data_IF_807437822035
#
_entry.id   IF_807437822035
#
_cell.length_a   1.000
_cell.length_b   1.000
_cell.length_c   1.000
_cell.angle_alpha   90.00
_cell.angle_beta   90.00
_cell.angle_gamma   90.00
#
_symmetry.space_group_name_H-M   'P 1'
#
loop_
_entity.id
_entity.type
_entity.pdbx_description
1 polymer ?
#
# COMPACT_ATOMS: atom_id res chain seq x y z
N UNK A 1 -20.79 3.10 1.39
CA UNK A 1 -20.45 1.91 1.72
C UNK A 1 -19.36 1.32 2.75
N UNK A 2 -19.15 0.85 3.88
CA UNK A 2 -17.92 0.58 4.29
C UNK A 2 -17.58 -0.62 4.13
N UNK A 3 -16.25 -0.86 3.64
CA UNK A 3 -15.79 -1.47 2.90
C UNK A 3 -15.09 -2.28 3.77
N UNK A 4 -14.63 -3.72 3.77
CA UNK A 4 -13.68 -4.50 4.62
C UNK A 4 -12.39 -4.08 4.51
N UNK A 5 -11.48 -3.77 5.13
CA UNK A 5 -9.94 -3.53 4.72
C UNK A 5 -9.25 -4.86 4.87
N UNK A 6 -8.16 -4.45 3.52
CA UNK A 6 -7.13 -5.83 3.84
C UNK A 6 -5.86 -5.10 3.16
N UNK A 7 -4.75 -5.88 3.70
CA UNK A 7 -3.03 -5.47 3.70
C UNK A 7 -2.66 -6.73 3.40
N UNK A 8 -1.05 -6.50 2.78
CA UNK A 8 -0.20 -8.09 2.62
C UNK A 8 0.68 -7.55 3.69
N UNK A 9 1.44 -8.48 4.74
CA UNK A 9 2.34 -8.64 5.34
C UNK A 9 2.99 -9.63 5.44
N UNK A 10 4.31 -8.76 5.40
CA UNK A 10 5.56 -10.24 5.39
C UNK A 10 6.59 -10.03 6.43
N UNK A 11 7.00 -11.31 7.63
CA UNK A 11 7.39 -10.78 8.69
C UNK A 11 6.75 -10.81 10.22
N UNK A 12 7.40 -10.11 11.37
CA UNK A 12 7.36 -9.89 12.30
C UNK A 12 6.54 -8.43 12.48
N UNK A 13 5.85 -8.31 13.01
CA UNK A 13 4.83 -7.22 12.81
C UNK A 13 5.20 -6.22 14.66
N UNK A 14 5.69 -5.01 13.82
CA UNK A 14 6.41 -3.98 14.57
C UNK A 14 5.04 -2.96 15.32
N UNK A 15 5.52 -2.54 16.54
CA UNK A 15 4.36 -1.79 17.76
C UNK A 15 3.78 -0.99 16.76
N UNK A 16 4.60 -0.46 15.76
CA UNK A 16 3.61 0.68 15.10
C UNK A 16 2.16 0.07 14.33
N UNK A 17 2.74 -0.71 13.53
CA UNK A 17 2.31 -1.24 12.68
C UNK A 17 0.59 -1.90 13.30
N UNK A 18 1.28 -2.13 14.50
CA UNK A 18 0.25 -3.35 15.26
C UNK A 18 -1.04 -2.20 15.72
N UNK A 19 -0.57 -0.95 16.01
CA UNK A 19 -1.38 0.38 16.41
C UNK A 19 -1.99 0.80 15.32
N UNK A 20 -1.48 1.03 14.14
CA UNK A 20 -2.67 1.27 12.96
C UNK A 20 -3.67 0.44 12.42
N UNK A 21 -3.04 -1.07 12.93
CA UNK A 21 -4.29 -1.89 12.42
C UNK A 21 -5.50 -2.02 13.55
N UNK A 22 -4.96 -1.63 14.95
CA UNK A 22 -6.15 -1.45 16.17
C UNK A 22 -6.55 -0.52 15.64
N UNK A 23 -6.38 0.58 15.23
CA UNK A 23 -7.21 2.03 14.56
C UNK A 23 -8.45 1.89 13.94
N UNK A 24 -7.83 0.61 12.41
CA UNK A 24 -8.81 0.27 11.61
C UNK A 24 -9.90 -0.44 12.31
N UNK A 25 -9.57 -1.63 12.92
CA UNK A 25 -10.47 -2.02 13.53
C UNK A 25 -11.16 -1.42 14.48
N UNK A 26 -11.19 -0.39 15.18
CA UNK A 26 -11.54 0.48 16.19
C UNK A 26 -12.51 1.41 15.64
N UNK A 27 -12.33 1.80 14.15
CA UNK A 27 -13.25 2.93 13.71
C UNK A 27 -14.22 1.94 13.17
N UNK A 28 -14.55 0.84 13.24
CA UNK A 28 -15.35 -0.20 13.09
C UNK A 28 -15.31 -1.17 11.51
N UNK A 29 -14.53 -1.06 11.06
CA UNK A 29 -13.75 -1.90 9.85
C UNK A 29 -13.34 -3.38 10.25
N UNK A 30 -14.01 -4.31 9.52
CA UNK A 30 -13.12 -5.90 9.07
C UNK A 30 -12.01 -5.58 8.97
N UNK A 31 -11.00 -6.21 9.37
CA UNK A 31 -9.23 -5.69 8.78
C UNK A 31 -8.87 -7.73 8.74
N UNK A 32 -8.07 -7.67 7.60
CA UNK A 32 -7.55 -8.85 6.95
C UNK A 32 -6.16 -8.81 6.88
N UNK A 33 -5.25 -9.26 7.24
CA UNK A 33 -3.93 -9.48 7.09
C UNK A 33 -3.34 -10.60 6.00
N UNK A 34 -3.10 -10.34 5.11
CA UNK A 34 -2.95 -11.66 4.03
C UNK A 34 -1.21 -11.65 3.98
N UNK A 35 -0.69 -12.98 4.80
CA UNK A 35 0.70 -12.97 4.86
C UNK A 35 0.90 -15.03 4.26
N UNK A 36 2.20 -14.96 3.93
CA UNK A 36 2.39 -16.57 3.58
C UNK A 36 2.76 -17.01 4.93
N UNK A 37 3.03 -16.56 6.19
CA UNK A 37 3.17 -17.44 7.25
C UNK A 37 2.62 -16.49 7.93
N UNK A 38 2.19 -17.03 9.58
CA UNK A 38 1.42 -16.49 10.45
C UNK A 38 2.24 -15.37 11.07
N UNK A 39 1.36 -14.48 11.32
CA UNK A 39 2.64 -13.29 12.13
C UNK A 39 1.99 -13.29 13.40
N UNK A 40 3.38 -13.33 14.44
CA UNK A 40 3.56 -13.57 15.24
C UNK A 40 2.94 -12.21 16.16
N UNK A 41 2.25 -11.51 16.65
CA UNK A 41 1.72 -10.10 17.56
C UNK A 41 0.80 -9.65 16.54
N UNK A 42 -0.15 -10.34 15.69
CA UNK A 42 -1.32 -9.89 15.09
C UNK A 42 -2.18 -9.05 16.03
N UNK A 43 -2.85 -8.24 16.29
CA UNK A 43 -3.75 -7.48 17.07
C UNK A 43 -4.94 -8.40 17.24
N UNK A 44 -5.36 -8.60 18.20
CA UNK A 44 -7.31 -8.98 18.41
C UNK A 44 -8.10 -8.26 17.34
N UNK A 45 -8.85 -8.93 16.68
CA UNK A 45 -10.14 -8.56 15.74
C UNK A 45 -9.26 -7.84 14.74
N UNK A 46 -8.13 -8.48 14.25
CA UNK A 46 -7.60 -8.24 12.99
C UNK A 46 -7.32 -10.15 12.01
N UNK A 47 -8.13 -10.46 11.55
CA UNK A 47 -8.23 -11.84 10.57
C UNK A 47 -6.78 -11.71 9.45
N UNK A 48 -6.62 -12.78 9.97
CA UNK A 48 -4.97 -13.70 9.06
C UNK A 48 -5.79 -14.79 7.75
N UNK A 49 -5.62 -14.12 6.90
CA UNK A 49 -5.56 -14.84 5.50
C UNK A 49 -4.33 -15.47 4.56
N UNK A 50 -4.47 -16.32 3.63
CA UNK A 50 -3.26 -16.84 2.80
C UNK A 50 -3.03 -16.01 2.19
N UNK A 51 -1.83 -15.52 1.52
CA UNK A 51 -1.68 -15.02 0.63
C UNK A 51 -1.09 -15.44 -0.39
N UNK A 52 -1.05 -17.16 -0.42
CA UNK A 52 -0.37 -17.78 -1.45
C UNK A 52 -1.46 -17.78 -2.75
N UNK A 53 -2.67 -18.13 -2.35
CA UNK A 53 -4.12 -18.23 -3.15
C UNK A 53 -4.18 -16.96 -3.50
N UNK A 54 -3.42 -15.78 -3.67
CA UNK A 54 -3.89 -14.35 -4.44
C UNK A 54 -2.52 -14.27 -5.50
N UNK A 55 -1.30 -14.36 -5.01
CA UNK A 55 -0.65 -14.06 -5.57
C UNK A 55 0.79 -15.34 -4.94
N UNK A 56 1.08 -16.21 -5.94
CA UNK A 56 1.92 -17.23 -5.21
C UNK A 56 3.39 -16.27 -4.90
N UNK A 57 4.04 -17.07 -3.55
CA UNK A 57 4.79 -16.76 -3.47
C UNK A 57 6.03 -17.07 -4.92
N UNK A 58 6.39 -17.62 -5.19
CA UNK A 58 7.12 -17.61 -6.24
C UNK A 58 7.48 -16.14 -7.54
N UNK A 59 6.26 -15.59 -7.21
CA UNK A 59 5.78 -14.58 -8.59
C UNK A 59 7.07 -13.37 -8.11
N UNK A 60 7.67 -13.34 -6.84
CA UNK A 60 8.95 -12.77 -5.92
C UNK A 60 9.49 -12.92 -7.02
N UNK A 61 9.99 -14.39 -7.55
CA UNK A 61 11.64 -14.62 -8.41
C UNK A 61 11.38 -13.59 -9.76
N UNK A 62 9.88 -13.40 -10.07
CA UNK A 62 9.83 -12.38 -11.42
C UNK A 62 10.74 -11.10 -11.09
N UNK A 63 10.43 -10.68 -9.85
CA UNK A 63 10.71 -9.36 -9.06
C UNK A 63 12.28 -8.86 -9.31
N UNK A 64 12.58 -10.25 -8.52
CA UNK A 64 13.94 -10.44 -8.01
C UNK A 64 14.17 -11.62 -7.65
N UNK A 65 15.55 -12.05 -8.12
CA UNK A 65 15.75 -13.61 -7.09
C UNK A 65 16.00 -13.36 -5.88
N UNK A 66 15.78 -14.20 -5.08
CA UNK A 66 15.68 -14.28 -3.43
C UNK A 66 17.49 -14.18 -3.24
N UNK A 67 17.87 -13.75 -2.32
CA UNK A 67 18.58 -13.64 -1.77
C UNK A 67 19.60 -14.89 -1.38
N UNK A 68 20.80 -15.86 -1.01
CA UNK A 68 21.31 -17.11 -1.12
C UNK A 68 20.82 -17.74 -0.40
N UNK A 69 20.16 -17.11 0.98
CA UNK A 69 19.71 -17.81 2.32
C UNK A 69 18.16 -18.03 1.89
N UNK A 70 17.57 -17.50 0.69
CA UNK A 70 16.19 -17.78 0.72
C UNK A 70 15.24 -15.98 0.84
N UNK A 71 15.85 -15.35 1.57
CA UNK A 71 15.06 -14.56 1.92
C UNK A 71 15.12 -13.39 0.96
N UNK A 72 13.87 -12.48 1.10
CA UNK A 72 13.31 -11.50 -0.04
C UNK A 72 14.42 -10.38 0.32
N UNK A 73 14.98 -9.80 -0.99
CA UNK A 73 15.65 -8.65 -0.74
C UNK A 73 14.85 -7.17 -0.68
N UNK A 74 15.59 -6.29 -0.21
CA UNK A 74 15.10 -5.34 -0.01
C UNK A 74 14.41 -4.62 -0.83
N UNK A 75 12.85 -4.27 -1.10
CA UNK A 75 12.31 -4.09 -2.18
C UNK A 75 11.25 -4.44 -2.87
N UNK A 76 11.70 -5.96 -2.59
CA UNK A 76 11.11 -6.78 -3.53
C UNK A 76 9.88 -7.36 -2.81
N UNK A 77 9.84 -7.26 -1.20
CA UNK A 77 8.34 -7.51 -0.68
C UNK A 77 7.52 -6.01 -1.09
N UNK A 78 7.94 -4.94 -1.60
CA UNK A 78 7.44 -3.81 -1.43
C UNK A 78 6.52 -4.24 -3.11
N UNK A 79 6.98 -4.13 -3.71
CA UNK A 79 7.07 -4.48 -5.25
C UNK A 79 5.93 -5.32 -5.49
N UNK A 80 6.16 -6.82 -4.60
CA UNK A 80 5.29 -7.77 -4.47
C UNK A 80 4.18 -7.22 -3.95
N UNK A 81 3.99 -6.43 -3.05
CA UNK A 81 2.54 -5.53 -2.58
C UNK A 81 2.09 -4.67 -3.29
N UNK A 82 2.74 -4.20 -4.07
CA UNK A 82 2.03 -3.37 -5.65
C UNK A 82 1.27 -4.60 -6.41
N UNK A 83 1.49 -5.70 -6.69
CA UNK A 83 0.75 -6.28 -7.74
C UNK A 83 -0.03 -7.31 -6.69
N UNK A 84 0.28 -7.96 -5.50
CA UNK A 84 -0.94 -8.74 -4.84
C UNK A 84 -2.24 -7.24 -4.64
N UNK A 85 -1.61 -6.62 -3.99
CA UNK A 85 -3.18 -5.68 -3.88
C UNK A 85 -4.10 -5.04 -4.93
N UNK A 86 -3.56 -5.04 -6.42
CA UNK A 86 -3.97 -5.22 -7.20
C UNK A 86 -5.03 -6.60 -7.64
N UNK A 87 -4.05 -7.86 -7.66
CA UNK A 87 -4.73 -8.52 -7.43
C UNK A 87 -5.78 -9.59 -6.53
N UNK A 88 -5.56 -8.89 -5.44
CA UNK A 88 -6.68 -9.20 -5.00
C UNK A 88 -8.12 -7.83 -5.22
N UNK A 89 -7.82 -7.16 -5.46
CA UNK A 89 -9.00 -6.01 -5.76
C UNK A 89 -9.45 -7.50 -7.30
N UNK A 90 -8.93 -7.89 -8.17
CA UNK A 90 -9.35 -8.48 -9.33
C UNK A 90 -10.34 -9.86 -8.87
N UNK A 91 -9.86 -10.65 -7.72
CA UNK A 91 -10.48 -11.61 -7.10
C UNK A 91 -11.79 -11.48 -5.88
N UNK A 92 -12.81 -11.05 -6.48
CA UNK A 92 -13.76 -10.54 -5.97
C UNK A 92 -15.00 -11.71 -5.97
N UNK A 93 -15.54 -12.24 -4.87
CA UNK A 93 -16.64 -12.73 -4.84
C UNK A 93 -17.90 -12.64 -5.17
N UNK A 94 -18.00 -11.05 -5.20
CA UNK A 94 -19.59 -10.71 -5.94
C UNK A 94 -19.56 -8.85 -5.46
N UNK A 95 -20.48 -8.50 -5.92
CA UNK A 95 -20.87 -6.58 -5.97
C UNK A 95 -20.94 -6.50 -4.71
N UNK A 96 -21.07 -6.99 -2.96
CA UNK A 96 -21.10 -6.56 -2.08
C UNK A 96 -19.72 -7.02 -1.30
N UNK A 97 -18.55 -7.40 -1.85
CA UNK A 97 -17.02 -8.23 -1.41
C UNK A 97 -16.30 -6.39 -1.86
N UNK A 98 -16.55 -5.04 -1.34
CA UNK A 98 -16.11 -4.10 -1.62
C UNK A 98 -14.63 -4.06 -0.56
N UNK A 99 -13.56 -4.99 -1.08
CA UNK A 99 -11.97 -4.42 -0.49
C UNK A 99 -11.48 -3.22 -0.48
N UNK A 100 -10.90 -2.35 0.52
CA UNK A 100 -10.50 -1.07 0.33
C UNK A 100 -9.09 -1.73 0.97
N UNK A 101 -8.15 -1.43 0.16
CA UNK A 101 -6.51 -1.70 0.28
C UNK A 101 -6.31 -0.68 0.82
N UNK A 102 -5.36 -0.92 2.82
CA UNK A 102 -4.96 0.09 3.31
C UNK A 102 -3.55 -0.09 3.96
N UNK A 103 -2.71 0.20 3.86
CA UNK A 103 -0.93 -0.18 4.43
C UNK A 103 -1.41 -0.47 5.40
N UNK A 104 -0.61 -1.24 6.16
CA UNK A 104 -0.87 -1.68 7.44
C UNK A 104 0.04 -0.22 8.57
N UNK A 105 0.86 0.58 7.96
CA UNK A 105 1.01 2.03 8.45
C UNK A 105 -0.04 3.16 8.52
N UNK A 106 -0.74 2.54 7.97
CA UNK A 106 -1.96 3.87 7.87
C UNK A 106 -2.97 3.75 9.31
N UNK A 107 -2.79 4.64 9.98
CA UNK A 107 -3.35 5.25 10.91
C UNK A 107 -4.84 5.41 11.00
N UNK A 108 -5.95 4.91 11.09
CA UNK A 108 -7.28 5.49 10.99
C UNK A 108 -7.94 6.18 12.10
N UNK A 109 -8.13 7.36 11.59
CA UNK A 109 -9.04 8.13 12.39
C UNK A 109 -10.46 8.37 12.56
N UNK A 110 -11.39 7.86 11.54
CA UNK A 110 -12.72 8.02 10.85
C UNK A 110 -12.72 6.66 10.31
N UNK A 111 -13.66 6.25 10.09
CA UNK A 111 -14.40 5.23 9.22
C UNK A 111 -14.35 5.74 7.72
N UNK A 112 -13.80 4.79 6.94
CA UNK A 112 -13.60 5.10 5.31
C UNK A 112 -14.37 4.67 4.45
N UNK A 113 -15.65 5.31 3.97
CA UNK A 113 -16.93 5.09 3.17
C UNK A 113 -16.48 4.95 1.49
N UNK A 114 -16.78 4.16 0.78
CA UNK A 114 -16.71 4.43 -0.51
C UNK A 114 -17.85 4.19 -1.54
N UNK A 115 -18.01 4.54 -2.86
CA UNK A 115 -18.61 4.61 -3.77
C UNK A 115 -17.87 3.07 -4.11
N UNK A 116 -18.61 2.19 -4.85
CA UNK A 116 -18.00 0.60 -5.06
C UNK A 116 -18.20 0.70 -6.50
N UNK A 117 -18.88 1.70 -7.63
CA UNK A 117 -18.31 2.07 -8.90
C UNK A 117 -17.75 2.67 -8.91
N UNK A 118 -17.09 3.74 -8.51
CA UNK A 118 -15.35 4.36 -8.29
C UNK A 118 -14.60 4.32 -7.77
N UNK A 119 -13.03 4.39 -8.27
CA UNK A 119 -11.69 4.65 -8.14
C UNK A 119 -11.78 5.14 -6.90
N UNK A 120 -10.96 4.72 -5.63
CA UNK A 120 -10.70 5.85 -4.19
C UNK A 120 -9.34 5.55 -4.04
N UNK A 121 -8.59 6.32 -4.04
CA UNK A 121 -7.12 7.23 -3.82
C UNK A 121 -7.04 7.87 -3.53
N UNK A 122 -6.04 9.07 -3.01
CA UNK A 122 -5.47 10.16 -2.61
C UNK A 122 -4.40 10.47 -3.32
N UNK A 123 -4.09 11.93 -3.24
CA UNK A 123 -2.70 12.58 -4.01
C UNK A 123 -1.65 12.32 -2.79
N UNK A 124 -0.72 11.63 -3.25
CA UNK A 124 0.38 11.85 -1.99
C UNK A 124 1.76 12.66 -2.57
N UNK A 125 1.80 12.92 -3.80
CA UNK A 125 2.35 14.24 -3.94
C UNK A 125 1.86 15.04 -5.40
N UNK A 126 2.11 16.20 -5.70
CA UNK A 126 2.22 16.77 -7.02
C UNK A 126 2.37 15.51 -8.52
N UNK A 127 1.64 15.60 -9.00
CA UNK A 127 1.14 14.49 -9.86
C UNK A 127 1.29 13.13 -9.76
N UNK A 128 1.58 12.79 -8.50
CA UNK A 128 1.40 11.43 -8.24
C UNK A 128 0.61 10.68 -7.03
N UNK A 129 -0.38 9.92 -7.56
CA UNK A 129 -1.59 9.62 -6.30
C UNK A 129 -0.44 8.47 -5.47
N UNK A 130 -0.96 8.20 -4.18
CA UNK A 130 -0.71 7.74 -3.61
C UNK A 130 -1.50 5.75 -3.71
N UNK A 131 -0.77 5.11 -3.29
CA UNK A 131 -1.74 3.64 -2.97
C UNK A 131 -1.61 2.89 -1.88
N UNK A 132 -1.31 4.02 -0.45
CA UNK A 132 -1.55 3.17 0.58
C UNK A 132 -2.75 3.15 0.43
N UNK A 133 -3.55 4.10 0.53
CA UNK A 133 -5.41 3.79 0.55
C UNK A 133 -5.49 3.43 -0.82
N UNK A 134 -6.18 2.45 -1.27
CA UNK A 134 -6.58 1.90 -2.76
C UNK A 134 -7.86 0.82 -2.37
N UNK A 135 -8.94 1.75 -3.66
CA UNK A 135 -10.26 1.17 -3.99
C UNK A 135 -10.10 0.80 -5.67
N UNK A 136 -10.33 0.06 -6.34
CA UNK A 136 -10.47 0.13 -7.72
C UNK A 136 -11.55 -0.67 -7.67
N UNK A 137 -12.81 -0.26 -8.71
CA UNK A 137 -13.63 -0.88 -9.30
C UNK A 137 -13.31 -2.78 -9.80
N UNK A 138 -14.43 -3.73 -9.82
CA UNK A 138 -13.70 -5.47 -10.55
C UNK A 138 -13.45 -4.67 -12.14
N UNK A 139 -13.94 -4.21 -12.81
CA UNK A 139 -13.62 -3.99 -13.81
C UNK A 139 -12.84 -2.97 -14.61
N UNK A 140 -11.93 -2.51 -13.10
CA UNK A 140 -11.19 -1.34 -13.32
C UNK A 140 -10.11 -1.62 -14.93
N UNK A 141 -9.88 -0.66 -15.84
CA UNK A 141 -8.68 -0.68 -16.45
C UNK A 141 -7.51 -0.91 -15.74
N UNK A 142 -7.22 -0.20 -14.95
CA UNK A 142 -6.27 -0.60 -14.19
C UNK A 142 -6.14 -1.65 -13.52
N UNK A 143 -6.55 -2.46 -13.33
CA UNK A 143 -6.62 -3.65 -12.77
C UNK A 143 -6.48 -4.83 -13.99
N UNK A 144 -6.84 -4.81 -15.11
CA UNK A 144 -6.92 -5.11 -15.75
C UNK A 144 -5.41 -5.19 -16.92
N UNK A 145 -4.89 -3.91 -16.82
CA UNK A 145 -3.62 -3.62 -17.25
C UNK A 145 -2.77 -4.07 -16.86
N UNK A 146 -3.14 -4.61 -14.80
CA UNK A 146 -1.84 -5.54 -14.39
C UNK A 146 -2.43 -6.81 -14.20
N UNK A 147 -3.45 -7.30 -14.90
CA UNK A 147 -3.67 -8.72 -14.60
C UNK A 147 -2.67 -8.79 -16.09
N UNK A 148 -2.81 -8.65 -17.36
CA UNK A 148 -2.13 -8.74 -17.96
C UNK A 148 -0.50 -8.38 -18.25
N UNK A 149 0.03 -7.46 -17.08
CA UNK A 149 1.47 -7.32 -16.65
C UNK A 149 2.09 -8.90 -16.12
N UNK A 150 0.72 -9.37 -14.80
CA UNK A 150 1.42 -10.28 -14.43
C UNK A 150 1.72 -12.06 -15.56
N UNK A 151 0.75 -11.70 -15.90
CA UNK A 151 0.71 -12.89 -16.97
C UNK A 151 2.18 -13.01 -17.88
N UNK A 152 2.71 -11.93 -18.11
CA UNK A 152 3.94 -11.65 -18.53
C UNK A 152 5.38 -12.33 -18.00
N UNK A 153 6.35 -12.82 -18.99
CA UNK A 153 7.45 -13.22 -18.37
C UNK A 153 8.43 -12.57 -17.74
N UNK A 154 8.18 -11.23 -18.53
CA UNK A 154 9.09 -9.92 -18.43
C UNK A 154 8.43 -8.89 -17.99
N UNK A 155 7.79 -8.73 -17.29
CA UNK A 155 6.80 -7.65 -16.36
C UNK A 155 6.83 -6.41 -17.12
N UNK A 156 6.79 -6.16 -18.16
CA UNK A 156 6.96 -4.57 -18.99
C UNK A 156 6.36 -4.43 -19.21
N UNK A 157 5.55 -3.62 -18.74
CA UNK A 157 4.45 -2.55 -18.57
C UNK A 157 4.47 -1.33 -19.79
N UNK A 158 3.17 -1.74 -20.67
CA UNK A 158 2.86 -0.65 -21.55
C UNK A 158 2.73 0.85 -21.55
N UNK A 159 2.00 1.03 -20.20
CA UNK A 159 2.70 2.53 -19.63
C UNK A 159 3.80 3.13 -19.29
N UNK A 160 5.07 2.12 -19.35
CA UNK A 160 5.82 2.91 -18.63
C UNK A 160 6.53 4.21 -20.46
N UNK A 161 7.22 5.61 -19.40
CA UNK A 161 7.63 6.45 -20.19
C UNK A 161 8.66 6.20 -21.33
N UNK A 162 8.54 6.69 -22.19
CA UNK A 162 10.06 7.10 -23.24
C UNK A 162 11.52 6.21 -22.92
N UNK A 163 11.92 7.08 -21.89
CA UNK A 163 12.90 7.62 -21.28
C UNK A 163 13.33 6.16 -20.30
N UNK A 164 12.30 5.76 -19.71
CA UNK A 164 12.45 4.38 -19.26
C UNK A 164 12.64 3.00 -19.60
N UNK A 165 11.61 3.50 -21.17
CA UNK A 165 12.27 2.36 -22.16
C UNK A 165 13.39 1.80 -22.91
N UNK A 166 13.74 3.36 -23.06
CA UNK A 166 15.04 3.69 -23.66
C UNK A 166 16.22 2.94 -22.55
N UNK A 167 16.07 3.36 -21.04
CA UNK A 167 17.01 2.96 -20.59
C UNK A 167 17.30 1.44 -20.06
N UNK A 168 16.10 0.84 -20.38
CA UNK A 168 15.97 -0.65 -20.34
C UNK A 168 16.56 -1.38 -21.42
N UNK A 169 15.94 -0.88 -22.58
CA UNK A 169 16.85 -1.36 -23.86
C UNK A 169 18.41 -0.84 -23.97
N UNK A 170 18.68 0.07 -23.43
CA UNK A 170 20.51 0.32 -23.16
C UNK A 170 20.83 -0.73 -22.01
N UNK A 171 20.59 -1.06 -20.96
CA UNK A 171 20.63 -2.06 -20.39
C UNK A 171 20.65 -3.33 -20.67
N UNK A 172 20.02 -3.84 -21.37
CA UNK A 172 20.12 -4.98 -21.81
C UNK A 172 20.76 -5.01 -23.10
N UNK A 173 21.08 -4.33 -23.81
CA UNK A 173 21.95 -4.41 -24.95
C UNK A 173 23.99 -4.28 -24.15
N UNK A 174 24.16 -3.73 -22.78
CA UNK A 174 25.24 -3.92 -21.97
C UNK A 174 24.96 -5.27 -21.22
N UNK A 175 23.84 -5.91 -21.45
CA UNK A 175 24.29 -7.30 -20.88
C UNK A 175 24.13 -7.11 -19.39
N UNK A 176 23.32 -6.00 -19.07
CA UNK A 176 22.83 -5.55 -17.65
C UNK A 176 21.37 -6.18 -17.15
N UNK A 177 21.10 -6.81 -16.22
CA UNK A 177 19.63 -7.18 -15.70
C UNK A 177 18.80 -6.44 -16.81
N UNK A 178 17.68 -7.40 -17.12
CA UNK A 178 16.35 -6.95 -17.88
C UNK A 178 15.36 -6.38 -16.69
N UNK A 179 15.41 -6.56 -15.30
CA UNK A 179 14.64 -6.07 -14.90
C UNK A 179 14.08 -4.75 -14.25
N UNK A 180 12.81 -4.16 -14.73
CA UNK A 180 12.34 -2.61 -14.29
C UNK A 180 12.37 -2.68 -12.75
N UNK A 181 12.29 -3.50 -11.94
CA UNK A 181 12.67 -3.40 -10.92
C UNK A 181 13.94 -2.86 -9.94
N UNK A 182 15.11 -2.93 -10.90
CA UNK A 182 16.60 -2.52 -10.55
C UNK A 182 16.46 -1.46 -11.17
N UNK A 183 15.83 -0.38 -12.06
CA UNK A 183 15.51 0.85 -12.63
C UNK A 183 14.64 1.89 -10.84
N UNK A 184 13.87 1.16 -10.46
CA UNK A 184 13.04 2.11 -9.55
C UNK A 184 12.12 1.26 -8.59
N UNK A 185 12.07 1.47 -8.11
CA UNK A 185 11.26 0.47 -7.06
C UNK A 185 9.65 0.91 -6.82
N UNK A 186 9.51 2.11 -6.97
CA UNK A 186 7.71 2.60 -7.19
C UNK A 186 7.54 2.68 -8.47
N UNK A 187 7.47 2.01 -9.41
CA UNK A 187 8.02 1.17 -10.56
C UNK A 187 6.24 0.60 -10.96
N UNK A 188 6.20 -0.33 -10.58
CA UNK A 188 4.98 -1.01 -10.16
C UNK A 188 3.76 -0.68 -9.23
N UNK A 189 4.19 0.67 -8.23
CA UNK A 189 3.12 1.00 -6.97
C UNK A 189 2.57 2.51 -8.01
N UNK A 190 3.00 3.55 -7.55
CA UNK A 190 2.30 4.80 -6.92
C UNK A 190 2.26 5.36 -8.90
N UNK A 191 4.31 5.34 -9.21
CA UNK A 191 4.10 5.81 -10.78
C UNK A 191 2.99 4.74 -11.72
N UNK A 192 2.90 3.90 -11.72
CA UNK A 192 2.16 2.80 -12.19
C UNK A 192 0.73 3.23 -12.30
N UNK A 193 0.53 3.46 -11.35
CA UNK A 193 -1.11 3.80 -10.57
C UNK A 193 -1.27 5.32 -11.19
N UNK A 194 -0.64 6.08 -11.01
CA UNK A 194 -0.61 7.36 -11.47
C UNK A 194 -0.61 7.42 -12.77
N UNK A 195 0.21 6.73 -14.38
CA UNK A 195 -0.59 6.88 -15.34
C UNK A 195 -1.10 6.54 -16.08
N UNK A 196 -1.95 5.13 -15.39
CA UNK A 196 -2.95 4.27 -15.75
C UNK A 196 -4.15 4.82 -15.16
N UNK A 197 -4.44 5.85 -14.21
CA UNK A 197 -5.29 6.89 -13.56
C UNK A 197 -5.73 7.88 -14.76
N UNK A 198 -4.51 8.44 -14.96
CA UNK A 198 -3.76 9.94 -16.08
C UNK A 198 -4.47 9.18 -17.75
N UNK A 199 -4.47 7.98 -18.16
CA UNK A 199 -4.59 7.70 -19.02
C UNK A 199 -5.89 7.07 -19.29
N UNK A 200 -7.20 6.60 -18.26
CA UNK A 200 -8.20 6.30 -18.31
C UNK A 200 -8.92 7.69 -17.63
N UNK A 201 -8.67 8.75 -17.15
CA UNK A 201 -9.55 9.87 -17.34
C UNK A 201 -9.63 9.75 -15.33
N UNK A 202 -9.31 8.87 -14.73
CA UNK A 202 -9.94 8.90 -12.91
C UNK A 202 -9.46 9.65 -12.12
N UNK A 203 -8.28 9.83 -12.67
CA UNK A 203 -7.11 11.01 -11.65
C UNK A 203 -8.40 12.24 -11.20
N UNK A 204 -9.73 12.52 -11.51
CA UNK A 204 -10.54 13.67 -11.22
C UNK A 204 -10.70 12.87 -9.90
N UNK A 205 -11.10 11.54 -9.78
CA UNK A 205 -11.68 10.84 -8.62
C UNK A 205 -10.69 10.76 -7.38
N UNK A 206 -9.41 11.28 -7.17
CA UNK A 206 -8.32 11.61 -6.58
C UNK A 206 -8.55 12.31 -4.85
N UNK A 207 -8.90 11.97 -4.04
CA UNK A 207 -8.67 12.89 -2.96
C UNK A 207 -7.46 13.81 -2.58
N UNK A 208 -8.25 14.67 -1.95
CA UNK A 208 -7.03 15.65 -1.41
C UNK A 208 -5.37 14.88 -0.81
N UNK A 209 -4.53 15.46 -0.64
CA UNK A 209 -3.42 14.85 -0.38
C UNK A 209 -3.59 14.67 1.09
N UNK A 210 -4.23 15.98 1.91
CA UNK A 210 -4.43 15.48 3.60
C UNK A 210 -5.47 14.39 3.76
N UNK A 211 -5.78 13.84 2.81
CA UNK A 211 -7.07 13.14 3.52
C UNK A 211 -6.08 11.74 4.13
N UNK A 212 -5.29 11.29 3.63
CA UNK A 212 -3.97 10.67 4.02
C UNK A 212 -2.69 10.63 4.23
N UNK A 213 -2.15 11.68 3.52
CA UNK A 213 -0.81 12.12 3.26
C UNK A 213 -0.06 13.03 4.22
N UNK A 214 -1.14 14.04 5.44
CA UNK A 214 -1.16 15.29 5.98
C UNK A 214 0.25 15.00 6.48
N UNK A 215 1.21 13.18 7.14
CA UNK A 215 2.63 13.80 7.48
C UNK A 215 3.32 12.79 7.21
N UNK A 216 3.12 11.90 5.63
CA UNK A 216 3.84 11.14 5.43
C UNK A 216 5.06 11.61 4.77
N UNK A 217 5.42 12.97 4.44
CA UNK A 217 6.35 13.46 4.35
C UNK A 217 7.78 13.97 5.18
N UNK A 218 6.91 14.14 6.54
CA UNK A 218 7.84 14.43 7.50
C UNK A 218 7.48 14.07 8.80
N UNK A 219 8.03 12.93 9.10
CA UNK A 219 7.90 11.47 9.77
C UNK A 219 8.34 12.35 11.81
N UNK A 220 8.57 13.14 11.66
CA UNK A 220 8.69 14.23 12.63
C UNK A 220 7.15 14.54 13.38
N UNK A 221 6.88 14.83 12.78
CA UNK A 221 4.93 15.32 13.31
C UNK A 221 4.82 14.04 13.79
N UNK A 222 5.03 12.72 13.59
CA UNK A 222 4.43 11.71 14.48
C UNK A 222 4.91 11.22 15.11
N UNK A 223 6.10 11.43 15.23
CA UNK A 223 6.89 10.50 16.56
C UNK A 223 8.05 11.59 17.09
N UNK A 224 7.75 12.60 16.94
CA UNK A 224 8.33 13.73 18.39
C UNK A 224 7.53 14.54 18.61
N UNK A 225 7.13 15.26 19.94
CA UNK A 225 6.58 16.02 21.14
C UNK A 225 5.84 16.98 19.87
N UNK A 226 4.78 16.87 19.50
CA UNK A 226 4.36 18.93 18.48
C UNK A 226 2.74 18.56 18.98
N UNK A 227 2.28 19.79 18.56
CA UNK A 227 0.74 19.99 18.72
C UNK A 227 0.40 19.47 17.59
N UNK A 228 -0.39 18.24 17.37
CA UNK A 228 -0.89 17.37 16.49
C UNK A 228 -2.60 17.90 16.54
N UNK A 229 -3.13 18.38 17.51
CA UNK A 229 -4.58 18.33 17.51
C UNK A 229 -5.37 18.81 15.63
N UNK A 230 -4.25 19.83 15.25
CA UNK A 230 -4.83 20.03 13.91
C UNK A 230 -5.10 19.23 12.86
N UNK A 231 -4.50 18.07 13.27
CA UNK A 231 -4.84 16.89 12.63
C UNK A 231 -5.67 16.33 12.44
N UNK A 232 -6.02 15.68 14.36
CA UNK A 232 -7.38 15.58 14.87
C UNK A 232 -8.40 15.89 14.24
N UNK A 233 -8.66 17.55 14.69
CA UNK A 233 -9.72 18.14 14.27
C UNK A 233 -10.20 18.21 12.79
N UNK A 234 -9.20 18.20 11.32
CA UNK A 234 -9.32 18.75 10.42
C UNK A 234 -10.50 17.34 9.71
N UNK A 235 -11.64 18.00 9.26
CA UNK A 235 -12.43 16.78 8.63
C UNK A 235 -12.14 16.08 7.45
N UNK A 236 -11.41 16.40 6.82
CA UNK A 236 -11.04 16.24 5.28
C UNK A 236 -9.76 15.30 5.91
N UNK A 237 -8.94 14.56 6.95
CA UNK A 237 -8.29 13.84 7.29
C UNK A 237 -8.96 12.50 7.62
N UNK A 238 -8.83 11.34 6.74
CA UNK A 238 -9.22 10.60 7.18
C UNK A 238 -8.78 9.40 7.81
N UNK A 239 -7.11 9.46 7.49
CA UNK A 239 -6.14 8.58 7.89
C UNK A 239 -4.97 9.31 8.04
N UNK A 240 -3.75 8.71 8.50
CA UNK A 240 -2.15 9.14 8.43
C UNK A 240 -1.69 7.74 8.26
N UNK A 241 -0.90 8.06 6.64
CA UNK A 241 -0.39 7.20 6.30
C UNK A 241 1.22 7.48 7.10
N UNK A 242 2.09 6.67 7.45
CA UNK A 242 3.16 7.32 8.59
C UNK A 242 4.61 6.36 7.56
N UNK A 243 5.05 7.25 7.32
CA UNK A 243 6.06 6.42 6.50
C UNK A 243 7.42 6.79 7.67
N UNK A 244 7.87 5.20 8.31
CA UNK A 244 8.55 5.45 9.35
C UNK A 244 9.99 5.24 9.17
N UNK A 245 10.66 5.13 7.93
CA UNK A 245 11.98 5.68 7.89
C UNK A 245 12.80 4.50 8.47
N UNK A 246 12.49 4.09 8.49
CA UNK A 246 13.38 3.34 10.34
C UNK A 246 12.89 3.35 11.47
N UNK A 247 12.07 3.74 11.47
CA UNK A 247 11.76 4.73 13.09
C UNK A 247 10.46 3.80 13.55
N UNK A 248 10.27 2.69 12.85
CA UNK A 248 8.98 1.66 12.96
C UNK A 248 9.52 0.98 14.52
N UNK A 249 10.53 0.99 15.14
CA UNK A 249 10.72 0.12 16.28
C UNK A 249 10.83 0.89 17.51
N UNK A 250 10.91 2.24 17.16
CA UNK A 250 11.20 3.05 18.07
C UNK A 250 9.80 3.32 19.44
N UNK A 251 10.12 3.68 20.55
CA UNK A 251 8.68 3.67 21.57
C UNK A 251 8.34 5.49 21.31
N UNK A 252 7.00 5.21 21.57
CA UNK A 252 6.62 6.49 20.97
C UNK A 252 7.38 7.52 22.70
N UNK A 253 7.46 8.61 21.88
CA UNK A 253 8.07 9.37 22.91
C UNK A 253 6.73 10.22 23.80
N UNK A 254 6.52 10.71 24.39
CA UNK A 254 5.79 11.32 25.40
C UNK A 254 5.14 12.55 24.72
N UNK A 255 3.46 12.98 23.89
CA UNK A 255 3.96 14.32 23.64
C UNK A 255 3.25 14.08 22.59
N UNK A 256 3.45 13.24 21.52
CA UNK A 256 3.91 12.71 19.87
C UNK A 256 2.53 12.25 19.99
N UNK A 257 2.25 12.19 18.81
CA UNK A 257 1.74 11.69 17.85
C UNK A 257 1.34 10.26 17.93
N UNK A 258 2.22 9.45 17.78
CA UNK A 258 2.59 8.17 17.93
C UNK A 258 1.99 7.72 19.62
N UNK A 259 2.44 8.61 20.58
CA UNK A 259 2.03 8.06 21.53
C UNK A 259 0.35 8.08 22.17
N UNK A 260 0.24 9.22 21.45
CA UNK A 260 -1.71 9.46 21.60
C UNK A 260 -2.06 8.63 20.92
N UNK A 261 -1.57 7.94 19.82
CA UNK A 261 -2.30 6.46 18.77
C UNK A 261 -1.97 5.31 19.85
N UNK A 262 -0.54 5.26 20.49
CA UNK A 262 -1.02 3.92 21.15
C UNK A 262 -1.63 4.10 22.83
N UNK A 263 -1.83 5.15 23.07
CA UNK A 263 -2.90 5.20 24.33
C UNK A 263 -3.75 4.93 23.75
N UNK A 264 -4.90 5.49 22.67
CA UNK A 264 -5.47 5.32 22.56
C UNK A 264 -6.44 3.75 21.54
N UNK A 265 -5.40 3.36 21.28
CA UNK A 265 -5.64 1.55 20.31
C UNK A 265 -4.65 0.98 21.02
N UNK A 266 -3.35 0.76 21.85
CA UNK A 266 -2.71 0.25 21.56
C UNK A 266 -2.65 -1.18 22.60
N UNK A 267 -3.91 -1.02 23.16
CA UNK A 267 -4.24 -2.54 24.44
C UNK A 267 -5.38 -3.16 23.51
#
# INVERSE_FOLDING_TARGET
MLPDIVTFWHGPMDALRQTCLRSQVAVGHKVTVYSFDPIPGLPAGVGNAEAEAVLPHSFSEKLRPPQPDGSWRDWTILQFSDFFRIKLMAQRAGPNDARLWLDADVLLLKPVEIDPAKPYFAWERPRQIGNSALYLPPHDPVVRAFEELIEQDELTPNWLALRHRLTFVLRRLRGKSNRLSDIRVAIYGPAALTALARREGELQHALPKQSFYAVHAEPKLFFEPSDFSKYLNDPEIIGLHISPKGRGKEKPSPGSLYAWATEKFGT
#
